data_IF_165294066333
#
_entry.id   IF_165294066333
#
_cell.length_a   1.000
_cell.length_b   1.000
_cell.length_c   1.000
_cell.angle_alpha   90.00
_cell.angle_beta   90.00
_cell.angle_gamma   90.00
#
_symmetry.space_group_name_H-M   'P 1'
#
loop_
_entity.id
_entity.type
_entity.pdbx_description
1 polymer ?
#
# COMPACT_ATOMS: atom_id res chain seq x y z
N UNK A 1 -28.33 -10.63 14.89
CA UNK A 1 -27.21 -11.02 15.96
C UNK A 1 -26.36 -11.07 16.05
N UNK A 2 -24.88 -10.37 16.23
CA UNK A 2 -23.83 -10.83 15.62
C UNK A 2 -22.40 -11.35 17.07
N UNK A 3 -22.17 -12.34 16.17
CA UNK A 3 -21.25 -12.93 16.70
C UNK A 3 -19.80 -12.15 17.99
N UNK A 4 -20.01 -10.82 17.84
CA UNK A 4 -19.59 -9.67 18.81
C UNK A 4 -20.13 -9.61 19.60
N UNK A 5 -21.36 -9.53 19.56
CA UNK A 5 -22.63 -9.59 20.96
C UNK A 5 -22.36 -10.63 22.14
N UNK A 6 -21.94 -11.76 21.33
CA UNK A 6 -21.60 -13.03 22.30
C UNK A 6 -20.21 -13.00 23.32
N UNK A 7 -19.20 -12.81 22.12
CA UNK A 7 -17.96 -13.29 22.04
C UNK A 7 -17.80 -11.57 22.77
N UNK A 8 -17.75 -10.93 23.15
CA UNK A 8 -17.05 -9.34 23.76
C UNK A 8 -16.05 -8.88 21.99
N UNK A 9 -16.12 -7.75 22.21
CA UNK A 9 -14.83 -7.10 21.41
C UNK A 9 -13.56 -7.91 21.13
N UNK A 10 -12.94 -7.99 21.90
CA UNK A 10 -11.62 -8.08 22.62
C UNK A 10 -11.19 -9.26 21.39
N UNK A 11 -12.07 -10.52 21.64
CA UNK A 11 -11.62 -11.71 20.88
C UNK A 11 -11.32 -11.40 19.28
N UNK A 12 -12.28 -10.92 18.44
CA UNK A 12 -11.96 -10.87 17.22
C UNK A 12 -10.94 -9.96 16.78
N UNK A 13 -11.12 -8.80 17.73
CA UNK A 13 -9.43 -7.94 17.61
C UNK A 13 -8.22 -8.71 17.97
N UNK A 14 -8.18 -9.61 18.69
CA UNK A 14 -7.41 -10.33 18.70
C UNK A 14 -6.94 -11.29 18.08
N UNK A 15 -7.81 -11.90 17.04
CA UNK A 15 -7.47 -12.79 15.98
C UNK A 15 -7.27 -11.61 14.86
N UNK A 16 -7.62 -10.67 14.20
CA UNK A 16 -7.39 -9.37 13.75
C UNK A 16 -5.94 -9.31 13.30
N UNK A 17 -5.56 -9.07 15.40
CA UNK A 17 -4.04 -8.50 15.04
C UNK A 17 -2.94 -9.77 14.87
N UNK A 18 -3.09 -11.14 15.39
CA UNK A 18 -2.68 -12.28 14.91
C UNK A 18 -2.25 -12.67 13.46
N UNK A 19 -3.49 -12.38 13.11
CA UNK A 19 -3.49 -13.24 11.88
C UNK A 19 -2.80 -12.22 10.45
N UNK A 20 -3.40 -10.43 11.12
CA UNK A 20 -2.34 -9.58 10.27
C UNK A 20 -0.67 -9.64 10.28
N UNK A 21 -0.74 -9.88 11.53
CA UNK A 21 0.95 -9.61 11.44
C UNK A 21 1.48 -10.67 10.88
N UNK A 22 0.89 -12.09 11.17
CA UNK A 22 1.37 -13.05 10.49
C UNK A 22 0.99 -13.03 9.25
N UNK A 23 0.45 -12.62 8.37
CA UNK A 23 0.04 -12.09 7.18
C UNK A 23 1.12 -11.09 6.91
N UNK A 24 1.52 -10.34 7.68
CA UNK A 24 2.47 -9.25 6.85
C UNK A 24 4.33 -9.86 6.99
N UNK A 25 4.53 -10.59 8.10
CA UNK A 25 5.84 -11.80 8.29
C UNK A 25 5.93 -12.54 7.25
N UNK A 26 4.79 -13.58 6.70
CA UNK A 26 4.95 -14.48 5.84
C UNK A 26 5.04 -13.63 4.50
N UNK A 27 4.28 -12.81 3.90
CA UNK A 27 4.54 -11.95 2.75
C UNK A 27 5.84 -11.23 2.52
N UNK A 28 6.66 -10.67 4.41
CA UNK A 28 8.12 -9.74 3.76
C UNK A 28 9.05 -11.14 3.99
N UNK A 29 8.78 -12.50 4.59
CA UNK A 29 9.72 -13.59 4.02
C UNK A 29 9.92 -14.03 2.59
N UNK A 30 8.95 -14.26 2.38
CA UNK A 30 8.93 -14.70 0.31
C UNK A 30 9.08 -12.97 -0.91
N UNK A 31 8.49 -12.28 0.15
CA UNK A 31 9.21 -10.77 -1.43
C UNK A 31 10.50 -11.07 -1.64
N UNK A 32 11.26 -11.36 -0.63
CA UNK A 32 12.60 -11.13 -1.00
C UNK A 32 13.48 -12.38 -2.00
N UNK A 33 12.80 -13.63 -1.88
CA UNK A 33 13.18 -14.58 -2.84
C UNK A 33 12.55 -14.48 -4.13
N UNK A 34 11.44 -13.85 -4.24
CA UNK A 34 11.18 -13.76 -5.75
C UNK A 34 11.42 -12.98 -6.80
N UNK A 35 11.57 -13.69 -7.77
CA UNK A 35 12.43 -13.27 -8.83
C UNK A 35 11.10 -13.13 -10.03
N UNK A 36 9.85 -13.35 -9.90
CA UNK A 36 8.30 -13.30 -10.58
C UNK A 36 8.08 -11.82 -10.36
N UNK A 37 7.84 -10.97 -10.98
CA UNK A 37 7.32 -9.55 -10.98
C UNK A 37 5.78 -9.58 -10.56
N UNK A 38 4.92 -10.37 -11.21
CA UNK A 38 3.32 -10.97 -10.80
C UNK A 38 3.15 -11.33 -9.35
N UNK A 39 4.45 -12.36 -8.96
CA UNK A 39 4.11 -12.75 -7.99
C UNK A 39 4.95 -12.07 -7.09
N UNK A 40 5.82 -11.15 -6.86
CA UNK A 40 6.33 -10.27 -5.89
C UNK A 40 5.12 -9.20 -5.81
N UNK A 41 4.30 -9.04 -6.25
CA UNK A 41 3.06 -8.07 -6.48
C UNK A 41 1.98 -9.15 -5.85
N UNK A 42 1.86 -9.54 -5.99
CA UNK A 42 0.81 -10.97 -5.22
C UNK A 42 1.34 -10.68 -3.75
N UNK A 43 2.15 -11.07 -3.23
CA UNK A 43 2.63 -11.27 -1.92
C UNK A 43 2.93 -10.01 -1.32
N UNK A 44 3.17 -9.03 -1.95
CA UNK A 44 2.80 -7.50 -1.24
C UNK A 44 1.20 -6.95 -1.14
N UNK A 45 0.59 -7.91 -2.14
CA UNK A 45 -1.22 -7.52 -1.43
C UNK A 45 -1.28 -8.52 -0.14
N UNK A 46 -0.61 -9.85 -0.21
CA UNK A 46 -0.72 -10.76 1.48
C UNK A 46 -0.21 -9.48 2.50
N UNK A 47 0.66 -8.89 1.98
CA UNK A 47 1.19 -8.02 3.52
C UNK A 47 0.32 -6.79 3.34
N UNK A 48 -0.24 -6.61 2.55
CA UNK A 48 -0.86 -5.17 2.68
C UNK A 48 -2.54 -5.13 3.26
N UNK A 49 -3.15 -6.83 2.78
CA UNK A 49 -4.15 -6.87 3.84
C UNK A 49 -4.13 -7.68 5.01
N UNK A 50 -2.96 -7.84 5.28
CA UNK A 50 -2.13 -8.27 6.36
C UNK A 50 -2.15 -6.95 7.22
N UNK A 51 -1.58 -5.64 6.67
CA UNK A 51 -1.49 -4.60 7.54
C UNK A 51 -3.12 -4.09 7.58
N UNK A 52 -3.82 -4.35 6.79
CA UNK A 52 -5.32 -3.81 6.49
C UNK A 52 -6.08 -4.37 7.91
N UNK A 53 -6.03 -5.62 8.06
CA UNK A 53 -6.48 -6.49 9.65
C UNK A 53 -5.48 -6.21 10.74
N UNK A 54 -4.64 -6.02 10.51
CA UNK A 54 -3.69 -5.39 11.72
C UNK A 54 -4.62 -4.22 12.44
N UNK A 55 -4.77 -3.23 11.14
CA UNK A 55 -5.30 -2.05 11.43
C UNK A 55 -6.36 -2.16 12.14
N UNK A 56 -7.78 -2.90 11.69
CA UNK A 56 -9.08 -3.19 12.65
C UNK A 56 -8.62 -4.09 13.47
N UNK A 57 -7.84 -4.76 13.81
CA UNK A 57 -7.07 -5.34 15.19
C UNK A 57 -6.71 -4.68 16.19
N UNK A 58 -6.26 -3.57 15.85
CA UNK A 58 -5.87 -2.37 16.88
C UNK A 58 -6.96 -1.90 17.35
N UNK A 59 -8.53 -1.37 16.92
CA UNK A 59 -9.65 -0.98 17.39
C UNK A 59 -9.33 0.47 17.05
N UNK A 60 -10.80 1.06 17.97
CA UNK A 60 -10.66 2.39 17.68
C UNK A 60 -10.99 3.04 16.71
N UNK A 61 -10.91 4.51 16.91
CA UNK A 61 -11.43 5.19 15.88
C UNK A 61 -10.43 5.64 14.93
N UNK A 62 -9.15 5.78 15.56
CA UNK A 62 -8.03 5.88 14.42
C UNK A 62 -7.75 4.64 13.67
N UNK A 63 -7.26 3.38 14.45
CA UNK A 63 -7.77 1.85 13.55
C UNK A 63 -8.49 2.00 12.32
N UNK A 64 -9.39 2.09 12.87
CA UNK A 64 -10.65 1.31 11.91
C UNK A 64 -10.57 2.21 10.73
N UNK A 65 -9.98 3.97 11.26
CA UNK A 65 -10.15 4.92 9.84
C UNK A 65 -9.09 4.41 9.17
N UNK A 66 -7.69 4.46 9.81
CA UNK A 66 -6.42 3.82 9.31
C UNK A 66 -6.69 2.76 8.38
N UNK A 67 -7.38 1.46 8.39
CA UNK A 67 -7.57 0.45 8.06
C UNK A 67 -8.29 0.95 6.65
N UNK A 68 -9.72 1.63 6.52
CA UNK A 68 -10.46 2.21 5.97
C UNK A 68 -9.49 2.71 4.53
N UNK A 69 -8.63 3.73 4.90
CA UNK A 69 -8.10 4.47 3.89
C UNK A 69 -6.89 4.10 3.67
N UNK A 70 -6.03 2.75 4.31
CA UNK A 70 -4.80 1.91 3.75
C UNK A 70 -6.04 0.85 2.55
N UNK A 71 -6.87 0.24 2.91
CA UNK A 71 -7.46 -0.20 1.95
C UNK A 71 -7.88 0.18 0.44
N UNK A 72 -8.07 2.03 0.46
CA UNK A 72 -8.38 2.73 -0.67
C UNK A 72 -6.64 2.73 -1.36
N UNK A 73 -6.00 3.39 -0.52
CA UNK A 73 -4.64 3.79 -1.05
C UNK A 73 -4.19 2.28 -1.63
N UNK A 74 -4.15 1.21 -1.12
CA UNK A 74 -3.61 0.23 -1.61
C UNK A 74 -4.19 0.10 -2.82
N UNK A 75 -5.47 -0.30 -3.05
CA UNK A 75 -6.51 -0.27 -4.07
C UNK A 75 -5.62 0.39 -5.53
N UNK A 76 -5.54 1.44 -5.25
CA UNK A 76 -4.65 2.49 -6.09
C UNK A 76 -3.41 2.44 -6.73
N UNK A 77 -3.05 2.08 -5.59
CA UNK A 77 -1.54 1.37 -5.76
C UNK A 77 -1.43 0.26 -6.73
N UNK A 78 -2.20 -0.95 -6.25
CA UNK A 78 -1.90 -2.18 -7.05
C UNK A 78 -3.02 -1.68 -8.22
N UNK A 79 -4.05 -1.32 -8.86
CA UNK A 79 -4.44 -0.87 -10.03
C UNK A 79 -2.71 -0.42 -10.68
N UNK A 80 -2.33 0.44 -10.58
CA UNK A 80 -1.89 0.87 -11.57
C UNK A 80 -0.13 -0.31 -11.25
N UNK A 81 0.40 -0.98 -10.22
CA UNK A 81 1.21 -1.51 -10.61
C UNK A 81 1.30 -2.81 -11.35
N UNK A 82 -0.74 -3.18 -11.33
CA UNK A 82 -0.45 -4.48 -12.12
C UNK A 82 -0.45 -4.01 -13.75
N UNK A 83 -1.43 -2.78 -14.05
CA UNK A 83 -1.23 -2.09 -15.30
C UNK A 83 0.44 -2.37 -15.90
N UNK A 84 0.60 -1.48 -15.37
CA UNK A 84 2.45 -1.52 -15.31
C UNK A 84 2.98 -3.23 -15.89
N UNK A 85 2.91 -3.95 -14.60
CA UNK A 85 3.08 -5.36 -15.19
C UNK A 85 2.72 -5.82 -16.06
N UNK A 86 1.18 -5.57 -16.36
CA UNK A 86 0.37 -6.07 -17.65
C UNK A 86 1.36 -5.41 -19.22
N UNK A 87 1.91 -4.32 -19.32
CA UNK A 87 2.43 -3.11 -20.04
C UNK A 87 4.14 -4.03 -20.26
N UNK A 88 4.51 -4.59 -19.05
CA UNK A 88 6.27 -4.84 -18.93
C UNK A 88 5.85 -6.46 -20.03
N UNK A 89 4.73 -7.23 -19.61
CA UNK A 89 4.80 -8.99 -20.20
C UNK A 89 4.58 -8.43 -21.49
N UNK A 90 3.46 -7.50 -21.38
CA UNK A 90 3.19 -7.73 -23.51
C UNK A 90 4.42 -6.72 -24.23
N UNK A 91 5.77 -6.08 -23.38
CA UNK A 91 6.56 -5.84 -24.76
C UNK A 91 8.11 -6.71 -24.30
N UNK A 92 8.91 -7.38 -23.02
CA UNK A 92 9.27 -8.65 -22.74
C UNK A 92 9.02 -10.31 -22.94
N UNK A 93 7.30 -10.20 -23.03
CA UNK A 93 6.87 -11.85 -23.35
C UNK A 93 7.15 -12.65 -21.99
N UNK A 94 7.96 -11.68 -20.66
CA UNK A 94 8.26 -12.87 -19.41
C UNK A 94 8.17 -11.70 -18.62
N UNK A 95 7.81 -12.57 -17.47
CA UNK A 95 7.66 -12.01 -15.73
C UNK A 95 8.98 -11.83 -15.13
N UNK A 96 10.16 -12.22 -15.43
CA UNK A 96 10.76 -12.95 -15.00
C UNK A 96 11.91 -11.59 -15.08
N UNK A 97 12.65 -11.12 -13.47
CA UNK A 97 13.02 -10.19 -13.39
C UNK A 97 14.63 -9.73 -13.68
N UNK A 98 15.28 -11.15 -13.89
CA UNK A 98 16.13 -11.78 -14.30
C UNK A 98 16.50 -11.25 -16.28
N UNK A 99 15.13 -11.32 -16.72
CA UNK A 99 15.36 -10.86 -18.32
C UNK A 99 14.83 -9.58 -18.34
N UNK A 100 13.55 -9.00 -17.73
CA UNK A 100 13.50 -7.86 -17.30
C UNK A 100 14.20 -6.95 -17.14
N UNK A 101 15.13 -6.49 -17.98
CA UNK A 101 15.99 -5.31 -17.94
C UNK A 101 15.94 -3.92 -18.42
N UNK A 102 16.49 -3.06 -18.05
CA UNK A 102 16.33 -1.62 -18.94
C UNK A 102 15.47 -1.15 -19.15
N UNK A 103 14.03 -1.49 -18.37
CA UNK A 103 13.14 -0.44 -19.01
C UNK A 103 13.07 0.56 -18.98
N UNK A 104 13.76 1.48 -18.31
CA UNK A 104 14.58 2.80 -19.11
C UNK A 104 14.50 3.20 -20.51
N UNK A 105 15.22 2.40 -20.74
CA UNK A 105 15.34 2.40 -22.16
C UNK A 105 14.77 2.15 -23.36
N UNK A 106 14.14 1.14 -22.83
CA UNK A 106 13.01 0.12 -23.83
C UNK A 106 11.76 1.01 -23.98
N UNK A 107 10.90 1.51 -22.36
CA UNK A 107 9.55 1.87 -22.21
C UNK A 107 9.66 3.13 -21.10
N UNK A 108 10.31 3.82 -21.08
CA UNK A 108 10.50 5.01 -20.17
C UNK A 108 9.24 5.44 -19.69
N UNK A 109 8.31 5.77 -20.13
CA UNK A 109 6.75 6.12 -19.43
C UNK A 109 6.56 5.01 -18.13
N UNK A 110 6.57 3.61 -19.03
CA UNK A 110 6.27 2.70 -18.39
C UNK A 110 7.29 2.67 -17.14
N UNK A 111 8.36 2.85 -17.27
CA UNK A 111 9.61 2.27 -16.10
C UNK A 111 8.96 3.79 -15.15
N UNK A 112 8.77 5.31 -15.58
CA UNK A 112 8.60 6.43 -14.87
C UNK A 112 7.03 5.31 -13.77
N UNK A 113 6.40 5.17 -14.17
CA UNK A 113 5.01 5.42 -13.72
C UNK A 113 5.45 3.44 -13.25
N UNK A 114 5.88 2.71 -13.32
CA UNK A 114 6.26 1.31 -12.26
C UNK A 114 7.01 1.61 -11.16
N UNK A 115 8.09 2.56 -11.30
CA UNK A 115 8.69 2.83 -10.42
C UNK A 115 7.95 4.03 -9.21
N UNK A 116 7.33 4.80 -9.79
CA UNK A 116 6.67 5.54 -8.72
C UNK A 116 5.52 4.55 -8.29
N UNK A 117 4.98 3.52 -8.69
CA UNK A 117 3.51 2.93 -8.43
C UNK A 117 4.26 2.08 -7.27
N UNK A 118 5.39 1.51 -7.65
CA UNK A 118 5.98 0.50 -6.25
C UNK A 118 6.83 1.60 -5.23
N UNK A 119 7.39 2.74 -5.58
CA UNK A 119 7.64 3.45 -4.36
C UNK A 119 6.72 4.03 -3.41
N UNK A 120 5.63 4.29 -4.19
CA UNK A 120 4.07 4.72 -3.51
C UNK A 120 3.56 3.19 -3.06
N UNK A 121 4.05 2.13 -3.24
CA UNK A 121 3.21 1.01 -2.51
C UNK A 121 4.02 0.48 -1.71
N UNK A 122 5.58 1.19 -1.41
CA UNK A 122 6.27 0.93 -0.06
C UNK A 122 6.25 1.77 0.80
N UNK A 123 5.19 2.51 0.90
CA UNK A 123 4.86 3.48 1.61
C UNK A 123 6.15 4.79 1.73
N UNK A 124 6.85 5.02 0.61
CA UNK A 124 7.91 6.42 0.63
C UNK A 124 6.90 7.70 0.47
N UNK A 125 6.56 8.96 1.56
CA UNK A 125 6.57 9.86 0.86
C UNK A 125 6.95 10.76 -0.39
N UNK A 126 6.02 11.45 -1.53
CA UNK A 126 4.86 11.95 -0.51
C UNK A 126 3.72 11.05 -0.87
N UNK A 127 3.62 10.01 -1.29
CA UNK A 127 2.50 8.94 -1.88
C UNK A 127 1.38 8.85 -0.79
N UNK A 128 0.07 8.47 -1.09
CA UNK A 128 -0.75 8.34 -0.10
C UNK A 128 -0.81 7.55 0.68
N UNK A 129 0.19 5.86 0.61
CA UNK A 129 0.03 5.15 1.19
C UNK A 129 0.85 4.93 2.22
N UNK A 130 1.96 6.25 2.25
CA UNK A 130 2.54 6.41 3.30
C UNK A 130 1.42 7.21 4.54
N UNK A 131 0.65 7.87 4.17
CA UNK A 131 -0.44 8.44 5.10
C UNK A 131 -0.96 7.81 5.82
N UNK A 132 -1.23 6.62 4.95
CA UNK A 132 -2.41 5.29 5.64
C UNK A 132 -1.79 4.57 6.97
N UNK A 133 -0.16 4.34 6.43
CA UNK A 133 0.48 3.62 7.05
C UNK A 133 1.28 4.36 8.05
N UNK A 134 1.27 5.46 8.78
CA UNK A 134 1.59 6.32 9.53
C UNK A 134 0.64 6.71 10.49
N UNK A 135 -0.71 6.11 9.37
CA UNK A 135 -2.06 6.50 10.78
C UNK A 135 -2.39 5.06 11.42
N UNK A 136 -1.56 4.22 10.38
CA UNK A 136 -1.90 2.33 11.28
C UNK A 136 -0.76 3.02 12.56
N UNK A 137 0.55 3.32 12.24
CA UNK A 137 1.86 3.25 13.57
C UNK A 137 1.04 4.01 14.30
N UNK A 138 0.41 5.22 14.53
CA UNK A 138 -0.04 5.65 15.36
C UNK A 138 -1.30 5.28 16.26
N UNK A 139 -2.00 4.34 15.54
CA UNK A 139 -3.16 3.84 15.78
C UNK A 139 -2.24 2.85 16.64
N UNK A 140 -1.29 2.30 16.55
CA UNK A 140 -0.74 0.79 17.24
C UNK A 140 -0.15 1.36 18.78
N UNK A 141 0.64 2.76 18.46
CA UNK A 141 1.18 3.74 19.81
C UNK A 141 -0.15 3.70 20.57
N UNK A 142 -1.38 4.41 20.15
CA UNK A 142 -2.50 4.63 21.51
C UNK A 142 -3.15 3.63 21.82
N UNK A 143 -3.22 2.42 21.13
CA UNK A 143 -3.61 1.15 21.33
C UNK A 143 -2.73 0.38 22.57
N UNK A 144 -1.51 1.08 22.57
CA UNK A 144 -0.53 0.89 23.83
C UNK A 144 0.21 -0.72 23.31
N UNK A 145 0.14 -1.13 21.85
CA UNK A 145 0.76 -2.00 21.16
C UNK A 145 1.84 -1.68 20.72
N UNK A 146 2.84 -0.52 20.88
CA UNK A 146 3.90 -0.47 20.58
C UNK A 146 5.08 -0.94 19.84
N UNK A 147 5.33 -2.80 20.97
CA UNK A 147 5.83 -3.45 20.31
C UNK A 147 5.65 -4.19 19.18
N UNK A 148 4.50 -4.62 19.23
CA UNK A 148 3.68 -4.85 17.92
C UNK A 148 4.10 -4.06 17.33
N UNK A 149 3.93 -2.99 16.57
CA UNK A 149 3.87 -1.91 15.89
C UNK A 149 5.36 -1.84 15.35
N UNK A 150 6.59 -1.72 16.23
CA UNK A 150 7.72 -1.90 15.85
C UNK A 150 8.14 -3.09 15.25
N UNK A 151 7.78 -4.12 15.45
CA UNK A 151 7.78 -5.50 15.05
C UNK A 151 7.02 -5.37 13.44
N UNK A 152 6.11 -4.61 13.36
CA UNK A 152 5.56 -4.56 12.00
C UNK A 152 6.02 -3.48 11.06
N UNK A 153 6.80 -2.48 11.33
CA UNK A 153 7.62 -1.39 11.01
C UNK A 153 8.74 -2.05 10.41
N UNK A 154 9.40 -3.05 10.96
CA UNK A 154 11.04 -3.89 10.29
C UNK A 154 10.24 -5.08 9.04
N UNK A 155 8.95 -5.54 9.45
CA UNK A 155 8.88 -6.30 7.86
C UNK A 155 8.15 -4.92 6.87
N UNK A 156 7.75 -4.24 7.57
CA UNK A 156 7.18 -3.46 6.76
C UNK A 156 8.68 -2.59 5.45
N UNK A 157 9.50 -2.20 6.24
CA UNK A 157 11.19 -1.73 5.91
C UNK A 157 11.73 -3.06 4.92
N UNK A 158 11.41 -4.39 5.30
CA UNK A 158 11.92 -5.59 4.52
C UNK A 158 10.96 -6.07 3.33
N UNK A 159 9.80 -5.34 3.17
CA UNK A 159 8.78 -5.67 1.78
C UNK A 159 9.13 -4.29 1.04
N UNK A 160 9.29 -3.49 2.08
CA UNK A 160 9.50 -2.18 1.25
C UNK A 160 11.88 -2.08 0.03
N UNK A 161 12.77 -2.91 1.09
CA UNK A 161 13.63 -3.54 0.28
C UNK A 161 13.41 -4.49 -1.27
N UNK A 162 12.33 -5.23 -0.69
CA UNK A 162 12.02 -6.29 -1.62
C UNK A 162 11.76 -5.72 -3.09
N UNK A 163 10.47 -4.62 -3.01
CA UNK A 163 10.12 -3.32 -4.28
C UNK A 163 11.12 -2.95 -4.82
N UNK A 164 12.38 -2.01 -4.04
CA UNK A 164 13.16 -1.38 -4.47
C UNK A 164 14.08 -1.95 -5.48
N UNK A 165 14.73 -3.63 -4.62
CA UNK A 165 14.88 -4.39 -5.28
C UNK A 165 14.50 -4.36 -6.46
N UNK A 166 12.86 -4.82 -6.72
CA UNK A 166 12.17 -5.49 -7.74
C UNK A 166 12.51 -3.96 -8.80
N UNK A 167 12.46 -3.16 -8.55
CA UNK A 167 12.38 -1.64 -9.50
C UNK A 167 14.05 -1.37 -9.70
N UNK A 168 14.74 -1.45 -8.71
CA UNK A 168 16.81 -1.67 -9.43
C UNK A 168 16.42 -2.67 -10.89
N UNK A 169 16.02 -3.85 -10.05
CA UNK A 169 16.22 -4.99 -11.36
C UNK A 169 15.96 -4.67 -12.32
N UNK A 170 14.67 -4.43 -12.48
CA UNK A 170 13.63 -4.36 -13.80
C UNK A 170 14.29 -2.71 -14.42
N UNK A 171 14.44 -1.40 -13.69
CA UNK A 171 14.11 -0.12 -14.50
C UNK A 171 15.62 0.11 -14.74
N UNK A 172 16.92 -0.50 -14.05
CA UNK A 172 18.11 -0.25 -14.49
C UNK A 172 18.27 -1.73 -14.96
N UNK A 173 19.42 -1.25 -15.80
CA UNK A 173 20.63 -2.46 -16.63
C UNK A 173 20.47 -2.14 -17.97
N UNK A 174 20.98 -2.89 -18.84
CA UNK A 174 21.34 -2.85 -20.10
C UNK A 174 20.07 -3.63 -20.51
N UNK A 175 19.42 -2.72 -21.95
CA UNK A 175 18.85 -3.47 -22.97
C UNK A 175 18.83 -4.61 -23.43
N UNK A 176 18.16 -5.33 -23.28
CA UNK A 176 17.84 -6.64 -24.51
C UNK A 176 17.94 -6.44 -26.22
N UNK A 177 18.69 -7.36 -26.40
CA UNK A 177 18.90 -7.11 -27.63
C UNK A 177 17.45 -7.49 -28.55
N UNK A 178 16.81 -8.45 -28.35
CA UNK A 178 15.50 -9.04 -28.84
C UNK A 178 14.35 -7.76 -28.02
N UNK A 179 14.15 -6.61 -27.76
CA UNK A 179 13.01 -5.99 -27.78
C UNK A 179 13.17 -4.47 -28.13
N UNK A 180 11.85 -4.19 -28.77
CA UNK A 180 11.89 -3.25 -29.25
C UNK A 180 11.56 -1.64 -28.45
N UNK A 181 12.83 -0.68 -28.45
CA UNK A 181 12.20 0.61 -28.19
C UNK A 181 10.69 1.10 -28.22
N UNK A 182 9.90 2.00 -27.58
CA UNK A 182 8.64 2.08 -27.51
C UNK A 182 7.86 1.51 -26.33
N UNK A 183 6.77 2.36 -25.76
CA UNK A 183 5.50 2.33 -24.83
C UNK A 183 4.48 1.36 -25.75
N UNK A 184 4.21 0.74 -25.11
CA UNK A 184 2.81 -0.20 -25.93
C UNK A 184 1.92 0.23 -25.83
N UNK A 185 1.19 0.92 -25.19
CA UNK A 185 -0.36 1.36 -25.36
C UNK A 185 -0.30 3.19 -24.59
N UNK A 186 -0.68 4.24 -25.19
CA UNK A 186 -0.82 5.20 -24.94
C UNK A 186 -2.09 5.41 -23.75
N UNK A 187 -2.97 4.73 -24.20
CA UNK A 187 -4.28 4.55 -23.32
C UNK A 187 -4.20 4.17 -21.90
N UNK A 188 -3.40 2.83 -21.57
CA UNK A 188 -2.46 2.08 -20.58
C UNK A 188 -1.86 3.31 -20.08
N UNK A 189 -0.97 3.82 -20.55
CA UNK A 189 -0.13 5.07 -19.87
C UNK A 189 -0.91 6.18 -19.37
N UNK A 190 -1.93 7.30 -20.29
CA UNK A 190 -2.64 8.04 -19.49
C UNK A 190 -3.38 7.53 -18.23
N UNK A 191 -3.97 6.05 -18.02
CA UNK A 191 -4.73 6.20 -17.05
C UNK A 191 -3.37 5.40 -15.19
N UNK A 192 -2.80 4.89 -16.09
CA UNK A 192 -1.52 5.18 -14.83
C UNK A 192 -1.30 6.36 -14.42
N UNK A 193 -0.79 7.31 -15.51
CA UNK A 193 -0.57 8.66 -14.97
C UNK A 193 -1.41 9.71 -14.12
N UNK A 194 -2.52 9.40 -14.30
CA UNK A 194 -3.80 9.68 -13.77
C UNK A 194 -3.85 9.33 -12.29
N UNK A 195 -3.83 7.86 -12.39
CA UNK A 195 -3.57 6.87 -11.06
C UNK A 195 -2.77 7.87 -10.09
N UNK A 196 -1.51 7.52 -10.33
CA UNK A 196 -0.15 8.13 -9.94
C UNK A 196 -0.22 9.66 -9.52
N UNK A 197 -1.17 10.57 -10.31
CA UNK A 197 -1.23 11.81 -9.77
C UNK A 197 -2.20 11.77 -8.38
N UNK A 198 -3.06 10.96 -8.94
CA UNK A 198 -4.61 11.07 -7.84
C UNK A 198 -3.55 10.33 -6.34
N UNK A 199 -3.08 9.55 -6.32
CA UNK A 199 -2.00 9.08 -4.86
C UNK A 199 -1.27 10.12 -4.82
N UNK A 200 -0.43 10.82 -5.46
CA UNK A 200 0.86 12.34 -5.15
C UNK A 200 -0.44 13.04 -4.43
N UNK A 201 -1.56 13.53 -4.77
CA UNK A 201 -2.85 14.52 -4.53
C UNK A 201 -2.90 13.95 -3.07
N UNK A 202 -3.63 12.91 -3.13
CA UNK A 202 -4.64 12.35 -1.69
C UNK A 202 -2.69 12.32 -0.74
N UNK A 203 -1.65 11.54 -1.37
CA UNK A 203 -0.63 11.17 0.18
C UNK A 203 -0.11 13.36 0.60
N UNK A 204 -0.78 14.05 0.54
CA UNK A 204 -0.55 15.23 0.40
C UNK A 204 -1.66 16.14 0.87
N UNK A 205 -2.87 16.35 0.29
CA UNK A 205 -4.28 16.56 0.93
C UNK A 205 -5.82 15.24 0.75
N UNK A 206 -6.17 14.80 1.50
CA UNK A 206 -7.24 14.10 1.51
C UNK A 206 -8.06 15.02 1.05
N UNK A 207 -8.95 14.40 -0.11
CA UNK A 207 -10.17 15.15 -0.20
C UNK A 207 -11.36 15.51 0.75
N UNK A 208 -11.53 16.27 1.08
CA UNK A 208 -13.20 16.35 2.25
C UNK A 208 -14.14 15.17 1.68
N UNK A 209 -14.52 15.06 0.65
CA UNK A 209 -15.47 14.08 -0.07
C UNK A 209 -15.27 12.88 0.89
N UNK A 210 -13.85 12.43 0.42
CA UNK A 210 -13.08 10.56 0.87
C UNK A 210 -12.73 10.85 2.45
N UNK A 211 -12.78 12.35 2.73
CA UNK A 211 -12.43 11.97 4.29
C UNK A 211 -14.26 11.73 4.95
N UNK A 212 -14.95 12.60 4.52
CA UNK A 212 -16.26 12.58 5.41
C UNK A 212 -16.95 10.93 4.92
N UNK A 213 -16.88 10.53 4.23
CA UNK A 213 -16.95 9.17 3.28
C UNK A 213 -16.40 8.33 4.98
N UNK A 214 -14.97 8.41 4.83
CA UNK A 214 -14.05 7.24 5.87
C UNK A 214 -14.77 7.87 7.38
N UNK A 215 -15.14 8.86 7.68
CA UNK A 215 -15.32 9.16 9.10
C UNK A 215 -16.88 8.49 9.50
N UNK A 216 -18.14 8.75 8.08
CA UNK A 216 -18.92 7.85 8.34
C UNK A 216 -19.19 6.77 8.45
N UNK A 217 -18.12 6.35 7.91
CA UNK A 217 -17.90 4.29 8.06
C UNK A 217 -17.14 4.26 9.08
N UNK A 218 -16.53 4.82 9.59
CA UNK A 218 -15.82 4.52 10.98
C UNK A 218 -16.68 4.78 11.69
N UNK A 219 -17.80 5.45 12.06
CA UNK A 219 -18.86 5.57 12.95
C UNK A 219 -20.02 4.56 13.07
N UNK A 220 -20.47 4.09 11.67
CA UNK A 220 -20.72 2.95 10.91
C UNK A 220 -20.58 1.43 11.95
N UNK A 221 -19.27 1.19 11.82
CA UNK A 221 -18.68 -0.11 12.43
C UNK A 221 -18.32 0.24 13.49
N UNK A 222 -18.20 1.40 14.61
CA UNK A 222 -17.81 1.53 15.51
C UNK A 222 -19.49 1.45 16.66
N UNK A 223 -20.34 1.73 15.71
CA UNK A 223 -21.91 1.62 16.35
C UNK A 223 -21.92 2.99 17.53
N UNK A 224 -21.38 4.20 16.82
CA UNK A 224 -21.29 5.47 17.12
C UNK A 224 -21.42 6.72 16.10
N UNK A 225 -22.46 7.30 16.76
CA UNK A 225 -22.66 8.59 15.58
C UNK A 225 -22.10 9.38 15.50
N UNK A 226 -21.44 9.69 16.64
CA UNK A 226 -20.62 10.71 17.60
C UNK A 226 -19.02 10.24 17.25
N UNK A 227 -18.21 10.04 16.62
CA UNK A 227 -16.83 9.83 16.38
C UNK A 227 -16.17 11.02 16.58
N UNK A 228 -15.51 11.13 17.99
CA UNK A 228 -14.17 12.39 18.03
C UNK A 228 -13.16 11.61 18.03
N UNK A 229 -12.76 12.23 16.59
CA UNK A 229 -11.44 11.85 16.13
C UNK A 229 -10.34 12.56 17.20
N UNK A 230 -10.31 13.54 17.47
CA UNK A 230 -9.80 14.59 18.22
C UNK A 230 -9.12 15.47 17.56
N UNK A 231 -7.94 16.21 17.74
CA UNK A 231 -6.62 16.83 16.49
C UNK A 231 -5.97 15.91 16.18
N UNK A 232 -5.75 14.69 16.26
CA UNK A 232 -5.11 13.28 15.83
C UNK A 232 -5.12 12.92 14.37
N UNK A 233 -6.33 13.63 13.81
CA UNK A 233 -6.47 13.32 12.41
C UNK A 233 -6.00 14.76 11.37
N UNK A 234 -5.38 15.15 11.98
CA UNK A 234 -4.58 16.12 11.05
C UNK A 234 -3.30 15.50 10.76
N UNK A 235 -2.95 15.60 9.36
CA UNK A 235 -1.64 14.95 8.97
C UNK A 235 -0.77 15.73 9.49
N UNK A 236 0.61 15.07 9.59
CA UNK A 236 1.41 15.86 10.66
C UNK A 236 1.85 17.09 9.78
N UNK A 237 1.77 17.61 8.96
CA UNK A 237 2.19 18.48 7.81
C UNK A 237 0.99 19.43 7.56
N UNK A 238 -0.08 19.59 8.35
CA UNK A 238 -1.52 20.08 8.20
C UNK A 238 -1.56 20.71 9.70
N UNK A 239 -0.98 20.46 10.40
CA UNK A 239 -0.61 20.93 11.63
C UNK A 239 0.46 22.27 12.05
N UNK A 240 1.71 21.91 10.49
CA UNK A 240 2.44 22.91 10.43
C UNK A 240 2.38 24.64 9.67
N UNK A 241 0.67 24.32 9.13
CA UNK A 241 0.18 25.17 8.35
C UNK A 241 -0.67 25.85 9.18
N UNK A 242 -1.21 26.08 10.43
CA UNK A 242 -1.83 26.69 11.08
C UNK A 242 -0.73 27.23 12.33
#
# INVERSE_FOLDING_TARGET
MCIRDRVGSTYPQTLLLVFGLLSVLVAALFIIVQFDIKRLLAYSSIENMGLISFAFGLGGPIGVFAGLLHTINHSLAKTLLFCASGNILLKYKTRDMNQVRGLWRVAPMTAVLFAGGALALGGIPPFNVFVSEFSIAVAGIYAGKTWLMVFCLILLTIVLAGLSLMVLKTVLGKQPDNVEVGDVNKVSLVAMAILLLFMFIMGIHIAEPILQLLKSAVGIVLGSEQVSFGEMLVLPWQSLAQ
#
